data_IF_071754242315
#
_entry.id   IF_071754242315
#
_cell.length_a   1.000
_cell.length_b   1.000
_cell.length_c   1.000
_cell.angle_alpha   90.00
_cell.angle_beta   90.00
_cell.angle_gamma   90.00
#
_symmetry.space_group_name_H-M   'P 1'
#
loop_
_entity.id
_entity.type
_entity.pdbx_description
1 polymer ?
#
# COMPACT_ATOMS: atom_id res chain seq x y z
N UNK A 1 -10.11 -9.24 23.35
CA UNK A 1 -9.92 -10.32 23.50
C UNK A 1 -9.48 -10.54 25.13
N UNK A 2 -10.60 -10.99 26.00
CA UNK A 2 -9.91 -11.27 27.50
C UNK A 2 -9.48 -12.42 27.18
N UNK A 3 -8.44 -12.89 28.65
CA UNK A 3 -7.63 -14.11 28.39
C UNK A 3 -8.51 -15.36 28.48
N UNK A 4 -9.47 -15.51 28.64
CA UNK A 4 -10.29 -16.17 28.56
C UNK A 4 -10.47 -17.06 27.63
N UNK A 5 -10.86 -16.15 26.78
CA UNK A 5 -11.67 -17.00 24.88
C UNK A 5 -10.29 -17.49 23.98
N UNK A 6 -8.81 -17.66 24.52
CA UNK A 6 -7.97 -18.15 23.38
C UNK A 6 -8.21 -19.49 23.23
N UNK A 7 -8.18 -19.89 22.00
CA UNK A 7 -7.83 -21.55 21.86
C UNK A 7 -6.74 -22.44 22.71
N UNK A 8 -7.26 -23.52 23.05
CA UNK A 8 -6.04 -24.45 23.64
C UNK A 8 -4.65 -24.35 23.32
N UNK A 9 -4.95 -24.79 22.21
CA UNK A 9 -3.64 -24.73 21.17
C UNK A 9 -3.75 -23.73 20.26
N UNK A 10 -2.49 -22.64 20.26
CA UNK A 10 -2.31 -22.02 19.07
C UNK A 10 -0.55 -22.06 18.48
N UNK A 11 -0.08 -21.31 17.62
CA UNK A 11 0.80 -20.91 17.16
C UNK A 11 1.03 -19.04 16.75
N UNK A 12 2.11 -18.51 16.49
CA UNK A 12 2.16 -17.36 16.15
C UNK A 12 3.90 -17.49 15.86
N UNK A 13 3.91 -16.88 14.55
CA UNK A 13 5.34 -16.29 13.94
C UNK A 13 5.36 -15.25 14.39
N UNK A 14 7.05 -15.02 13.91
CA UNK A 14 7.66 -13.46 14.00
C UNK A 14 9.17 -13.80 13.37
N UNK A 15 9.15 -12.84 12.39
CA UNK A 15 9.88 -12.47 11.94
C UNK A 15 10.97 -11.23 12.42
N UNK A 16 12.55 -12.28 12.31
CA UNK A 16 13.51 -11.24 12.77
C UNK A 16 14.76 -11.10 11.84
N UNK A 17 15.35 -9.57 11.25
CA UNK A 17 16.55 -9.63 10.77
C UNK A 17 17.68 -9.83 11.49
N UNK A 18 18.26 -11.33 10.68
CA UNK A 18 19.50 -11.89 11.73
C UNK A 18 20.49 -11.00 10.99
N UNK A 19 21.64 -11.28 11.48
CA UNK A 19 23.00 -10.70 11.84
C UNK A 19 23.61 -10.50 10.14
N UNK A 20 23.63 -11.65 9.54
CA UNK A 20 23.72 -11.98 8.12
C UNK A 20 22.66 -11.14 7.10
N UNK A 21 21.85 -10.44 7.48
CA UNK A 21 21.06 -9.49 6.64
C UNK A 21 20.04 -10.22 6.21
N UNK A 22 19.82 -12.22 6.09
CA UNK A 22 18.59 -12.44 6.14
C UNK A 22 17.44 -12.94 7.17
N UNK A 23 16.90 -13.43 6.89
CA UNK A 23 15.31 -13.24 7.90
C UNK A 23 15.53 -14.51 8.13
N UNK A 24 15.18 -14.26 9.75
CA UNK A 24 14.55 -15.62 10.53
C UNK A 24 13.52 -15.51 10.71
N UNK A 25 13.09 -16.82 10.60
CA UNK A 25 11.39 -16.99 11.13
C UNK A 25 11.43 -18.09 12.07
N UNK A 26 10.65 -17.88 13.07
CA UNK A 26 10.51 -18.21 14.59
C UNK A 26 8.55 -18.56 14.51
N UNK A 27 8.39 -20.14 14.77
CA UNK A 27 7.58 -20.72 15.18
C UNK A 27 7.30 -20.80 16.83
N UNK A 28 6.45 -20.21 16.97
CA UNK A 28 6.10 -20.08 18.69
C UNK A 28 4.79 -20.40 19.45
N UNK A 29 4.65 -22.02 19.47
CA UNK A 29 3.48 -22.54 20.01
C UNK A 29 3.39 -22.36 21.09
N UNK A 30 2.14 -22.15 21.50
CA UNK A 30 1.26 -21.59 22.97
C UNK A 30 -0.02 -22.06 23.13
N UNK A 31 -0.70 -21.62 24.34
CA UNK A 31 -1.85 -22.14 24.78
C UNK A 31 -1.96 -22.95 26.00
N UNK A 32 -2.98 -22.98 26.46
CA UNK A 32 -3.23 -23.25 27.64
C UNK A 32 -2.93 -24.98 28.39
N UNK A 33 -3.16 -25.60 26.97
CA UNK A 33 -2.72 -27.17 26.91
C UNK A 33 -1.63 -27.54 26.83
N UNK A 34 -0.65 -26.45 26.28
CA UNK A 34 1.01 -26.93 26.27
C UNK A 34 1.49 -26.17 27.92
N UNK A 35 0.42 -25.53 28.31
CA UNK A 35 0.83 -25.34 29.85
C UNK A 35 1.21 -26.15 31.04
N UNK A 36 0.13 -26.62 30.57
CA UNK A 36 -0.95 -27.59 31.60
C UNK A 36 -0.31 -29.33 31.29
N UNK A 37 0.12 -29.67 29.98
CA UNK A 37 0.32 -31.11 29.55
C UNK A 37 2.16 -31.25 29.08
N UNK A 38 2.62 -31.94 29.49
CA UNK A 38 4.12 -32.60 28.71
C UNK A 38 3.76 -32.98 27.54
N UNK A 39 4.22 -32.55 26.60
CA UNK A 39 4.21 -32.80 24.97
C UNK A 39 5.02 -34.12 24.82
N UNK A 40 4.95 -35.27 24.77
CA UNK A 40 5.88 -36.25 24.24
C UNK A 40 6.83 -36.13 23.75
N UNK A 41 8.09 -36.90 24.22
CA UNK A 41 9.40 -36.48 23.33
C UNK A 41 9.08 -36.92 22.07
N UNK A 42 8.30 -37.86 21.30
CA UNK A 42 8.59 -38.58 20.33
C UNK A 42 7.07 -37.82 19.45
N UNK A 43 6.57 -36.51 19.50
CA UNK A 43 5.65 -35.80 19.00
C UNK A 43 6.47 -34.53 17.89
N UNK A 44 5.41 -35.31 16.90
CA UNK A 44 6.56 -34.59 15.22
C UNK A 44 5.78 -33.49 15.39
N UNK A 45 6.03 -32.35 14.65
CA UNK A 45 5.05 -31.14 14.15
C UNK A 45 5.49 -31.16 12.25
N UNK A 46 3.84 -31.24 11.65
CA UNK A 46 4.27 -31.12 10.43
C UNK A 46 3.75 -29.99 9.99
N UNK A 47 4.55 -28.91 8.89
CA UNK A 47 4.47 -27.87 8.64
C UNK A 47 4.49 -27.65 7.46
N UNK A 48 3.67 -26.77 6.85
CA UNK A 48 4.10 -26.37 5.36
C UNK A 48 3.82 -25.00 5.46
N UNK A 49 5.08 -24.98 4.34
CA UNK A 49 5.88 -23.13 4.17
C UNK A 49 6.11 -22.75 3.25
N UNK A 50 5.62 -21.46 2.87
CA UNK A 50 6.37 -21.40 1.27
C UNK A 50 7.41 -20.03 1.59
N UNK A 51 8.47 -20.25 0.85
CA UNK A 51 9.69 -19.86 0.64
C UNK A 51 9.77 -18.77 -0.63
N UNK A 52 10.61 -17.55 -0.26
CA UNK A 52 11.40 -16.94 -1.37
C UNK A 52 12.84 -17.04 -1.22
N UNK A 53 13.01 -16.32 -2.54
CA UNK A 53 14.56 -16.40 -2.80
C UNK A 53 15.08 -15.05 -2.87
N UNK A 54 15.43 -14.72 -1.62
CA UNK A 54 15.82 -13.23 -0.50
C UNK A 54 16.94 -12.77 -1.56
N UNK A 55 18.45 -12.32 -1.31
CA UNK A 55 19.20 -11.38 -1.87
C UNK A 55 20.09 -12.05 -3.21
N UNK A 56 19.36 -12.91 -4.10
CA UNK A 56 19.66 -13.04 -5.31
C UNK A 56 20.45 -12.11 -5.90
N UNK A 57 21.38 -12.79 -7.00
CA UNK A 57 22.06 -11.42 -7.39
C UNK A 57 21.46 -10.56 -8.59
N UNK A 58 21.02 -9.38 -8.46
CA UNK A 58 20.57 -8.44 -9.73
C UNK A 58 21.14 -9.46 -11.00
N UNK A 59 22.04 -9.29 -11.62
CA UNK A 59 23.51 -9.77 -12.56
C UNK A 59 22.28 -11.36 -13.06
N UNK A 60 22.23 -11.90 -11.89
CA UNK A 60 21.49 -13.45 -12.33
C UNK A 60 20.11 -13.33 -13.13
N UNK A 61 19.07 -12.36 -12.15
CA UNK A 61 18.03 -12.12 -12.85
C UNK A 61 18.00 -11.14 -13.88
N UNK A 62 18.87 -10.57 -14.43
CA UNK A 62 18.68 -9.50 -15.64
C UNK A 62 18.92 -10.62 -16.56
N UNK A 63 19.97 -11.59 -16.88
CA UNK A 63 20.15 -12.80 -17.88
C UNK A 63 18.84 -13.88 -17.54
N UNK A 64 17.88 -14.06 -16.92
CA UNK A 64 17.22 -14.99 -16.75
C UNK A 64 16.62 -14.55 -17.85
N UNK A 65 16.47 -16.05 -18.73
CA UNK A 65 15.18 -15.87 -19.46
C UNK A 65 14.23 -17.01 -19.04
N UNK A 66 12.78 -16.68 -19.08
CA UNK A 66 12.03 -17.50 -18.71
C UNK A 66 11.37 -18.27 -19.62
N UNK A 67 11.89 -18.52 -20.38
CA UNK A 67 11.26 -19.80 -21.82
C UNK A 67 10.51 -21.13 -21.77
N UNK A 68 10.50 -21.70 -20.56
CA UNK A 68 10.43 -23.35 -21.03
C UNK A 68 8.70 -22.68 -19.65
N UNK A 69 7.96 -24.38 -20.43
CA UNK A 69 6.74 -24.71 -19.61
C UNK A 69 6.89 -25.88 -18.81
N UNK A 70 6.30 -25.90 -17.77
CA UNK A 70 6.65 -26.97 -16.92
C UNK A 70 5.25 -27.83 -17.22
N UNK A 71 4.12 -27.55 -17.04
CA UNK A 71 2.93 -28.90 -17.29
C UNK A 71 2.29 -27.98 -18.61
N UNK A 72 2.35 -28.78 -20.11
CA UNK A 72 1.24 -28.42 -21.04
C UNK A 72 -0.09 -29.10 -21.01
N UNK A 73 -0.97 -28.32 -20.94
CA UNK A 73 -2.60 -28.84 -22.18
C UNK A 73 -1.70 -29.27 -23.03
N UNK A 74 -2.96 -29.65 -23.98
CA UNK A 74 -3.02 -29.98 -25.56
C UNK A 74 -2.18 -29.10 -26.28
N UNK A 75 -2.48 -27.98 -25.85
CA UNK A 75 -2.10 -26.81 -26.50
C UNK A 75 -0.24 -25.83 -26.25
N UNK A 76 0.40 -26.02 -27.52
CA UNK A 76 1.62 -25.31 -27.36
C UNK A 76 1.91 -23.81 -27.14
N UNK A 77 2.73 -23.95 -26.17
CA UNK A 77 2.52 -22.24 -25.70
C UNK A 77 3.91 -21.78 -25.80
N UNK A 78 4.38 -21.13 -26.04
CA UNK A 78 5.98 -19.92 -25.83
C UNK A 78 5.84 -19.18 -24.79
N UNK A 79 6.91 -18.97 -23.75
CA UNK A 79 6.79 -18.65 -22.85
C UNK A 79 8.07 -17.18 -23.22
N UNK A 80 7.88 -16.24 -22.65
CA UNK A 80 9.31 -14.91 -22.69
C UNK A 80 8.88 -13.87 -21.56
N UNK A 81 9.93 -13.76 -21.37
CA UNK A 81 9.90 -12.20 -20.45
C UNK A 81 9.68 -10.90 -21.28
N UNK A 82 8.41 -9.86 -20.64
CA UNK A 82 8.05 -8.72 -21.69
C UNK A 82 9.17 -7.82 -20.61
N UNK A 83 9.62 -7.61 -19.53
CA UNK A 83 10.15 -6.74 -18.58
C UNK A 83 11.70 -7.50 -17.85
N UNK A 84 12.18 -7.13 -17.34
CA UNK A 84 13.38 -7.55 -16.42
C UNK A 84 12.91 -7.69 -14.80
N UNK A 85 12.91 -8.88 -14.13
CA UNK A 85 12.45 -9.51 -13.09
C UNK A 85 12.85 -7.85 -12.21
N UNK A 86 12.23 -7.43 -11.32
CA UNK A 86 12.55 -6.33 -10.32
C UNK A 86 12.99 -7.08 -8.87
N UNK A 87 13.89 -6.71 -8.03
CA UNK A 87 14.61 -7.04 -6.90
C UNK A 87 13.34 -6.73 -5.72
N UNK A 88 13.97 -7.69 -4.79
CA UNK A 88 12.86 -8.02 -3.43
C UNK A 88 12.97 -6.48 -2.94
N UNK A 89 11.48 -5.96 -2.67
CA UNK A 89 11.33 -4.52 -2.00
C UNK A 89 10.79 -4.83 -0.90
N UNK A 90 11.71 -4.52 0.90
CA UNK A 90 11.49 -4.66 1.51
C UNK A 90 10.65 -3.09 2.36
N UNK A 91 10.02 -3.41 3.26
CA UNK A 91 9.58 -1.89 3.90
C UNK A 91 10.79 -1.28 4.76
N UNK A 92 10.32 0.05 4.70
CA UNK A 92 11.56 0.57 5.76
C UNK A 92 11.46 0.18 7.05
N UNK A 93 12.51 0.03 7.99
CA UNK A 93 12.41 -0.04 9.38
C UNK A 93 13.08 1.02 10.14
N UNK A 94 12.86 2.70 9.45
CA UNK A 94 12.79 3.38 10.30
C UNK A 94 12.37 3.73 11.66
N UNK A 95 12.37 5.16 12.01
CA UNK A 95 11.83 5.26 13.86
C UNK A 95 11.02 5.48 13.05
N UNK A 96 9.61 4.64 14.09
CA UNK A 96 8.59 5.49 14.03
C UNK A 96 7.81 5.02 12.22
N UNK A 97 8.20 4.39 11.35
CA UNK A 97 7.21 4.51 10.04
C UNK A 97 5.80 3.91 10.16
N UNK A 98 5.91 2.52 10.93
CA UNK A 98 5.07 1.77 12.07
C UNK A 98 4.08 2.34 12.70
N UNK A 99 3.67 3.86 13.04
CA UNK A 99 3.28 4.69 13.61
C UNK A 99 2.82 5.44 12.66
N UNK A 100 3.36 6.20 11.93
CA UNK A 100 2.68 7.09 10.87
C UNK A 100 2.40 6.49 10.02
N UNK A 101 2.22 5.09 9.48
CA UNK A 101 0.93 4.21 8.88
C UNK A 101 0.10 3.90 9.60
N UNK A 102 -0.07 3.38 10.77
CA UNK A 102 -1.55 3.38 11.62
C UNK A 102 -1.76 4.78 12.07
N UNK A 103 -1.47 5.71 12.02
CA UNK A 103 -2.09 7.00 12.02
C UNK A 103 -2.43 7.47 10.72
N UNK A 104 -2.39 7.51 9.52
CA UNK A 104 -2.98 7.89 8.71
C UNK A 104 -4.07 6.45 8.24
N UNK A 105 -4.06 5.53 8.85
CA UNK A 105 -5.52 4.48 8.36
C UNK A 105 -6.69 5.46 9.07
N UNK A 106 -6.88 6.62 9.68
CA UNK A 106 -7.88 7.21 10.85
C UNK A 106 -8.62 7.55 9.41
N UNK A 107 -10.15 7.91 9.43
CA UNK A 107 -10.94 8.09 8.66
C UNK A 107 -11.02 9.92 8.91
N UNK A 108 -10.50 10.30 10.17
CA UNK A 108 -10.26 11.78 10.41
C UNK A 108 -9.05 12.54 9.78
N UNK A 109 -8.00 11.55 9.13
CA UNK A 109 -6.85 12.45 9.11
C UNK A 109 -6.68 12.61 7.52
N UNK A 110 -8.17 12.77 7.11
CA UNK A 110 -8.41 13.77 5.62
C UNK A 110 -8.35 15.08 6.41
N UNK A 111 -8.92 15.51 7.26
CA UNK A 111 -8.83 16.84 7.53
C UNK A 111 -7.32 17.14 7.75
N UNK A 112 -6.53 16.20 7.98
CA UNK A 112 -4.82 16.79 8.15
C UNK A 112 -4.39 16.85 7.01
N UNK A 113 -4.65 16.49 5.86
CA UNK A 113 -3.94 16.45 4.50
C UNK A 113 -4.13 17.55 3.54
N UNK A 114 -4.64 18.49 4.23
CA UNK A 114 -5.00 20.05 3.62
C UNK A 114 -3.44 20.92 3.48
N UNK A 115 -2.64 20.07 3.00
CA UNK A 115 -1.01 20.49 2.73
C UNK A 115 -0.95 19.88 2.16
N UNK A 116 0.31 20.50 1.28
CA UNK A 116 1.50 19.38 0.00
C UNK A 116 2.32 18.57 1.17
N UNK A 117 2.91 19.21 2.04
CA UNK A 117 3.72 18.11 3.34
C UNK A 117 3.10 17.41 3.45
N UNK A 118 1.97 17.60 4.11
CA UNK A 118 1.29 15.82 4.67
C UNK A 118 0.77 15.09 3.68
N UNK A 119 0.59 15.33 2.60
CA UNK A 119 0.33 14.54 1.71
C UNK A 119 1.88 13.90 0.99
N UNK A 120 2.23 14.88 0.61
CA UNK A 120 4.09 14.05 0.09
C UNK A 120 4.36 13.01 1.42
N UNK A 121 4.54 13.27 2.70
CA UNK A 121 4.61 12.87 3.96
C UNK A 121 3.83 11.02 3.80
N UNK A 122 2.62 11.03 3.74
CA UNK A 122 1.78 10.03 3.69
C UNK A 122 2.24 9.15 2.49
N UNK A 123 2.16 9.55 1.40
CA UNK A 123 2.58 9.22 -0.10
C UNK A 123 4.03 8.61 -0.07
N UNK A 124 4.90 8.94 0.72
CA UNK A 124 6.20 8.81 0.31
C UNK A 124 6.10 7.24 1.63
N UNK A 125 5.57 6.74 2.70
CA UNK A 125 5.07 5.84 2.80
C UNK A 125 5.37 4.53 1.89
N UNK A 126 4.77 4.77 1.16
CA UNK A 126 4.25 3.79 0.06
C UNK A 126 5.84 3.70 -0.71
N UNK A 127 6.49 4.52 -0.92
CA UNK A 127 7.50 4.33 -1.61
C UNK A 127 8.73 3.84 -1.05
N UNK A 128 9.09 2.61 -1.45
CA UNK A 128 10.09 1.83 -0.79
C UNK A 128 11.04 1.22 -1.75
N UNK A 129 10.84 1.78 -2.92
CA UNK A 129 11.94 1.76 -4.35
C UNK A 129 13.27 2.03 -4.60
N UNK A 130 13.13 3.54 -3.56
CA UNK A 130 14.49 4.79 -3.73
C UNK A 130 14.51 4.64 -5.14
N UNK A 131 13.43 4.77 -5.90
CA UNK A 131 12.93 5.23 -7.46
C UNK A 131 13.04 7.02 -7.17
N UNK A 132 14.06 7.47 -8.13
CA UNK A 132 14.65 9.29 -8.70
C UNK A 132 13.45 9.39 -8.72
N UNK A 133 12.62 8.73 -9.70
CA UNK A 133 11.80 9.19 -10.83
C UNK A 133 10.18 9.38 -9.45
N UNK A 134 10.18 8.43 -8.55
CA UNK A 134 9.42 8.27 -7.74
C UNK A 134 9.25 9.84 -6.62
N UNK A 135 10.53 9.86 -6.33
CA UNK A 135 10.67 11.26 -5.70
C UNK A 135 10.67 12.27 -6.33
N UNK A 136 10.96 12.39 -7.77
CA UNK A 136 10.55 13.83 -8.27
C UNK A 136 9.11 14.15 -8.48
N UNK A 137 8.63 12.99 -8.41
CA UNK A 137 6.74 12.77 -8.67
C UNK A 137 6.24 13.68 -7.43
N UNK A 138 6.57 13.21 -6.34
CA UNK A 138 6.30 13.80 -4.94
C UNK A 138 6.75 15.17 -4.58
N UNK A 139 7.69 15.45 -5.19
CA UNK A 139 8.56 16.69 -5.42
C UNK A 139 7.42 17.48 -5.79
N UNK A 140 6.83 16.92 -7.11
CA UNK A 140 6.14 17.98 -8.07
C UNK A 140 4.96 18.31 -7.57
N UNK A 141 4.49 17.76 -6.34
CA UNK A 141 2.75 18.28 -5.55
C UNK A 141 3.65 19.39 -4.99
N UNK A 142 2.80 20.13 -5.76
CA UNK A 142 3.33 21.56 -4.81
C UNK A 142 2.39 22.16 -3.91
N UNK A 143 1.36 22.07 -3.78
CA UNK A 143 0.01 22.86 -3.03
C UNK A 143 -0.93 21.76 -3.17
N UNK A 144 -1.73 21.58 -1.58
CA UNK A 144 -3.21 21.01 -1.68
C UNK A 144 -4.27 22.11 -0.96
N UNK A 145 -5.04 22.45 -0.80
CA UNK A 145 -6.44 23.03 -0.64
C UNK A 145 -7.50 21.81 -0.63
N UNK A 146 -8.32 21.93 0.65
CA UNK A 146 -9.41 21.41 0.94
C UNK A 146 -10.29 22.56 0.68
N UNK A 147 -12.13 22.41 0.31
CA UNK A 147 -13.16 23.50 0.58
C UNK A 147 -14.16 22.42 0.42
N UNK A 148 -15.02 22.76 1.75
CA UNK A 148 -16.16 22.29 1.60
C UNK A 148 -17.22 22.37 0.75
N UNK A 149 -17.90 21.83 -0.01
CA UNK A 149 -18.89 22.01 -0.91
C UNK A 149 -20.38 21.23 -0.44
N UNK A 150 -21.30 21.94 -0.85
CA UNK A 150 -22.81 21.54 -0.13
C UNK A 150 -23.33 21.36 -1.82
N UNK A 151 -23.92 19.85 -2.30
CA UNK A 151 -25.31 20.04 -2.96
C UNK A 151 -26.55 19.60 -2.55
N UNK A 152 -27.42 19.96 -3.37
CA UNK A 152 -28.64 19.33 -3.16
C UNK A 152 -28.79 18.00 -3.90
N UNK A 153 -29.02 16.85 -3.97
CA UNK A 153 -29.12 15.69 -4.62
C UNK A 153 -30.80 14.79 -4.10
N UNK A 154 -31.37 14.48 -4.89
CA UNK A 154 -32.83 13.79 -5.03
C UNK A 154 -33.63 14.12 -3.54
N UNK A 155 -33.49 15.38 -3.29
CA UNK A 155 -34.05 16.18 -1.87
C UNK A 155 -33.67 16.42 -1.21
N UNK A 156 -32.41 16.14 -0.57
CA UNK A 156 -31.45 16.02 0.61
C UNK A 156 -30.12 16.65 0.62
N UNK A 157 -29.51 17.08 1.36
CA UNK A 157 -28.27 18.03 1.21
C UNK A 157 -27.41 16.88 1.37
N UNK A 158 -26.82 17.15 0.62
CA UNK A 158 -25.32 16.08 0.75
C UNK A 158 -24.07 16.98 0.79
N UNK A 159 -23.51 16.69 1.70
CA UNK A 159 -21.52 17.55 1.92
C UNK A 159 -20.97 16.78 1.30
N UNK A 160 -19.79 17.25 1.13
CA UNK A 160 -18.54 16.62 0.66
C UNK A 160 -16.88 17.83 0.59
N UNK A 161 -15.94 17.17 0.19
CA UNK A 161 -14.83 18.17 0.32
C UNK A 161 -14.46 18.06 -0.98
N UNK A 162 -14.29 18.92 -1.76
CA UNK A 162 -13.78 19.03 -3.10
C UNK A 162 -11.62 19.49 -2.53
N UNK A 163 -11.18 18.47 -3.04
CA UNK A 163 -9.31 18.43 -2.58
C UNK A 163 -8.94 18.63 -4.34
N UNK A 164 -8.15 19.83 -4.02
CA UNK A 164 -7.58 20.63 -5.36
C UNK A 164 -5.87 20.35 -4.86
N UNK A 165 -5.48 19.59 -6.02
CA UNK A 165 -4.15 19.65 -5.61
C UNK A 165 -3.37 20.21 -6.84
N UNK A 166 -2.14 20.80 -6.72
CA UNK A 166 -1.41 21.51 -7.76
C UNK A 166 -0.08 20.92 -7.91
N UNK A 167 0.24 20.64 -8.85
CA UNK A 167 1.14 19.54 -9.87
C UNK A 167 2.20 20.41 -10.97
N UNK A 168 2.94 19.98 -10.27
CA UNK A 168 4.58 20.70 -11.32
C UNK A 168 4.39 19.46 -12.28
N UNK A 169 3.98 19.92 -13.96
CA UNK A 169 3.76 19.18 -14.54
C UNK A 169 5.57 18.58 -15.25
N UNK A 170 6.45 19.35 -14.66
CA UNK A 170 8.11 18.65 -15.06
C UNK A 170 8.46 17.50 -14.28
N UNK A 171 7.76 17.45 -13.01
CA UNK A 171 7.87 16.21 -12.96
C UNK A 171 7.73 14.71 -12.35
N UNK A 172 6.54 14.53 -13.84
CA UNK A 172 6.18 13.49 -14.47
C UNK A 172 6.80 12.99 -16.25
N UNK A 173 6.51 12.03 -16.30
CA UNK A 173 7.36 11.83 -17.86
C UNK A 173 5.77 11.72 -18.92
N UNK A 174 4.89 12.80 -18.28
CA UNK A 174 3.63 13.64 -19.82
C UNK A 174 2.33 13.04 -19.02
N UNK A 175 1.73 13.49 -19.70
CA UNK A 175 -0.02 13.79 -19.46
C UNK A 175 -0.64 12.24 -18.71
N UNK A 176 -0.21 11.17 -19.91
CA UNK A 176 -0.68 9.45 -19.27
C UNK A 176 -0.24 9.47 -17.40
N UNK A 177 0.99 10.06 -17.37
CA UNK A 177 1.57 9.46 -16.20
C UNK A 177 1.06 10.42 -15.24
N UNK A 178 0.67 11.91 -15.10
CA UNK A 178 -0.22 12.59 -14.69
C UNK A 178 -1.16 12.05 -14.34
N UNK A 179 -2.27 11.95 -15.60
CA UNK A 179 -3.62 10.78 -15.22
C UNK A 179 -3.62 9.87 -15.00
N UNK A 180 -3.03 8.59 -14.70
CA UNK A 180 -2.65 7.64 -13.89
C UNK A 180 -2.65 7.94 -12.57
N UNK A 181 -1.43 9.04 -12.38
CA UNK A 181 -1.22 9.32 -10.91
C UNK A 181 -2.80 9.97 -9.64
N UNK A 182 -3.27 10.70 -11.05
CA UNK A 182 -4.66 11.25 -10.22
C UNK A 182 -5.80 10.86 -10.23
N UNK A 183 -5.75 9.59 -10.95
CA UNK A 183 -6.71 8.23 -10.72
C UNK A 183 -6.54 7.59 -9.51
N UNK A 184 -5.41 6.91 -9.17
CA UNK A 184 -4.86 6.37 -8.22
C UNK A 184 -5.24 7.45 -6.94
N UNK A 185 -4.50 8.82 -6.70
CA UNK A 185 -5.30 9.78 -5.95
C UNK A 185 -6.29 9.92 -5.35
N UNK A 186 -7.41 9.90 -6.45
CA UNK A 186 -9.00 10.01 -6.45
C UNK A 186 -9.07 8.59 -5.16
N UNK A 187 -9.11 7.63 -6.31
CA UNK A 187 -9.18 6.12 -5.51
C UNK A 187 -8.64 6.20 -3.82
N UNK A 188 -7.43 6.74 -4.01
CA UNK A 188 -6.88 7.06 -2.18
C UNK A 188 -7.67 7.65 -1.40
N UNK A 189 -8.26 9.05 -1.47
CA UNK A 189 -9.00 10.01 -1.32
C UNK A 189 -10.18 9.37 -0.93
N UNK A 190 -10.74 8.47 -1.63
CA UNK A 190 -12.41 7.92 -1.87
C UNK A 190 -12.32 6.72 -0.11
N UNK A 191 -10.76 6.05 -0.03
CA UNK A 191 -11.21 5.15 1.47
C UNK A 191 -11.17 6.61 2.60
N UNK A 192 -11.13 7.21 2.96
CA UNK A 192 -11.39 8.61 3.04
C UNK A 192 -12.88 8.71 3.51
N UNK A 193 -13.57 8.87 2.46
CA UNK A 193 -15.21 9.04 2.72
C UNK A 193 -15.90 8.45 3.27
N UNK A 194 -17.06 8.55 3.68
CA UNK A 194 -17.87 7.80 4.68
C UNK A 194 -19.75 8.26 4.22
N UNK A 195 -21.00 7.70 4.91
CA UNK A 195 -21.73 7.94 4.54
C UNK A 195 -22.36 9.55 4.39
N UNK A 196 -21.53 9.93 5.16
CA UNK A 196 -21.86 11.80 5.44
C UNK A 196 -21.04 12.18 4.37
N UNK A 197 -19.87 11.89 3.95
CA UNK A 197 -19.05 12.62 2.93
C UNK A 197 -18.61 12.46 1.83
N UNK A 198 -19.11 12.69 0.58
CA UNK A 198 -18.07 12.44 -0.87
C UNK A 198 -16.99 13.54 -0.61
N UNK A 199 -15.87 12.51 -1.78
CA UNK A 199 -14.63 13.48 -2.07
C UNK A 199 -14.56 13.82 -3.63
N UNK A 200 -14.32 14.89 -3.92
CA UNK A 200 -14.12 15.00 -5.47
C UNK A 200 -12.58 15.85 -5.51
N UNK A 201 -11.61 14.88 -6.41
CA UNK A 201 -10.44 15.70 -6.85
C UNK A 201 -10.25 16.21 -7.94
N UNK A 202 -9.35 17.18 -7.48
CA UNK A 202 -9.28 18.21 -8.76
C UNK A 202 -7.58 18.85 -8.68
N UNK A 203 -7.03 18.47 -9.82
CA UNK A 203 -5.39 18.41 -10.47
C UNK A 203 -5.39 19.93 -11.22
N UNK A 204 -4.80 20.56 -10.79
CA UNK A 204 -4.01 22.29 -11.42
C UNK A 204 -2.83 21.75 -11.88
N UNK A 205 -2.63 21.80 -13.08
CA UNK A 205 -1.20 21.90 -13.45
C UNK A 205 -0.21 23.21 -13.51
N UNK A 206 0.32 22.96 -13.46
CA UNK A 206 1.54 24.09 -13.71
C UNK A 206 2.79 24.00 -15.12
N UNK A 207 3.53 24.50 -15.24
CA UNK A 207 3.11 25.87 -15.53
C UNK A 207 1.18 26.35 -16.66
N UNK A 208 1.24 25.12 -17.13
CA UNK A 208 -0.46 25.47 -18.35
C UNK A 208 -1.47 25.54 -17.52
N UNK A 209 -1.74 25.64 -16.53
CA UNK A 209 -2.73 26.06 -15.67
C UNK A 209 -4.04 24.92 -16.07
N UNK A 210 -3.91 24.02 -16.93
CA UNK A 210 -5.09 23.29 -16.79
C UNK A 210 -5.33 22.17 -15.70
N UNK A 211 -6.88 21.93 -15.83
CA UNK A 211 -7.43 21.39 -14.88
C UNK A 211 -8.29 20.23 -15.13
N UNK A 212 -8.07 19.47 -14.67
CA UNK A 212 -8.27 18.00 -14.27
C UNK A 212 -9.16 17.70 -13.17
N UNK A 213 -10.37 16.82 -13.85
CA UNK A 213 -11.27 16.86 -12.52
C UNK A 213 -11.92 15.46 -12.25
N UNK A 214 -11.79 14.62 -11.37
CA UNK A 214 -12.31 13.32 -11.37
C UNK A 214 -13.91 13.33 -10.94
N UNK A 215 -14.43 12.30 -10.92
CA UNK A 215 -15.93 11.92 -10.54
C UNK A 215 -16.06 11.89 -8.79
N UNK A 216 -17.12 12.31 -8.22
CA UNK A 216 -17.37 12.51 -7.03
C UNK A 216 -16.91 10.82 -6.36
N UNK A 217 -16.33 10.61 -5.27
CA UNK A 217 -16.48 9.47 -5.02
C UNK A 217 -17.22 9.33 -3.39
N UNK A 218 -18.44 8.76 -3.46
CA UNK A 218 -19.14 8.05 -2.41
C UNK A 218 -18.97 6.85 -1.57
N UNK A 219 -19.22 6.83 -0.70
CA UNK A 219 -19.33 5.36 0.04
C UNK A 219 -20.25 5.45 1.05
N UNK A 220 -20.12 4.04 1.52
CA UNK A 220 -21.70 3.40 2.62
C UNK A 220 -20.85 2.97 3.53
N UNK A 221 -19.85 3.16 3.65
CA UNK A 221 -19.14 2.80 5.35
C UNK A 221 -19.10 3.80 6.34
N UNK A 222 -19.50 3.23 7.47
CA UNK A 222 -20.13 3.87 8.41
C UNK A 222 -18.59 4.75 8.85
N UNK A 223 -18.23 5.66 9.41
CA UNK A 223 -17.31 5.82 10.52
C UNK A 223 -16.80 5.04 11.32
N UNK A 224 -15.40 4.64 11.48
CA UNK A 224 -14.59 3.66 12.10
C UNK A 224 -13.96 4.55 13.19
#
# INVERSE_FOLDING_TARGET
MTRHDAADYYYHTRVRRGPSGLYNTWLIVGGEAFDNHTVPEDESLSLTLTGTNGQLPRRALQSTVLDTVMKTTSASIAVRNLCAPTLPCYPPAQYRFHWRVMSHLGSSFLSLMDNAEVLRGTLALYEWTDSEMNRRRLEAILDVKHRATERFAQGHLVRGVQIEVTLDSHGFAGRGDICLFGEMLSRFFALYTDIYLFNRLIIILQPTGERLEWEEKHSRRIPG
#
